data_IF_518786222666
#
_entry.id   IF_518786222666
#
_cell.length_a   1.000
_cell.length_b   1.000
_cell.length_c   1.000
_cell.angle_alpha   90.00
_cell.angle_beta   90.00
_cell.angle_gamma   90.00
#
_symmetry.space_group_name_H-M   'P 1'
#
loop_
_entity.id
_entity.type
_entity.pdbx_description
1 polymer ?
#
# COMPACT_ATOMS: atom_id res chain seq x y z
N UNK A 1 -17.15 7.62 -75.60
CA UNK A 1 -17.64 7.68 -73.94
C UNK A 1 -17.14 7.61 -73.17
N UNK A 2 -16.23 8.07 -72.72
CA UNK A 2 -15.30 7.55 -71.43
C UNK A 2 -15.75 7.60 -70.52
N UNK A 3 -15.63 6.22 -69.17
CA UNK A 3 -15.76 6.05 -68.23
C UNK A 3 -14.87 6.10 -67.17
N UNK A 4 -15.01 7.38 -66.23
CA UNK A 4 -13.87 8.01 -65.28
C UNK A 4 -14.43 7.16 -64.07
N UNK A 5 -13.32 6.34 -63.41
CA UNK A 5 -13.24 5.25 -62.81
C UNK A 5 -12.67 6.18 -61.33
N UNK A 6 -13.33 6.26 -60.63
CA UNK A 6 -12.78 7.30 -59.33
C UNK A 6 -12.28 6.23 -58.44
N UNK A 7 -10.97 6.25 -58.27
CA UNK A 7 -10.47 5.55 -57.23
C UNK A 7 -9.88 6.42 -56.15
N UNK A 8 -10.68 5.58 -54.99
CA UNK A 8 -10.49 5.97 -53.31
C UNK A 8 -9.55 5.75 -52.85
N UNK A 9 -8.62 6.16 -52.58
CA UNK A 9 -7.17 5.57 -51.49
C UNK A 9 -7.97 5.05 -50.41
N UNK A 10 -8.08 4.48 -49.55
CA UNK A 10 -8.11 4.58 -47.97
C UNK A 10 -6.45 5.30 -47.75
N UNK A 11 -7.28 6.39 -46.64
CA UNK A 11 -6.11 6.45 -45.37
C UNK A 11 -5.74 5.52 -44.81
N UNK A 12 -4.57 4.87 -44.74
CA UNK A 12 -3.66 4.16 -43.88
C UNK A 12 -3.75 4.82 -42.76
N UNK A 13 -4.22 4.80 -41.78
CA UNK A 13 -3.94 5.45 -40.69
C UNK A 13 -2.93 4.50 -40.02
N UNK A 14 -1.63 4.75 -40.04
CA UNK A 14 -0.47 3.89 -39.49
C UNK A 14 -0.46 4.53 -37.68
N UNK A 15 -1.30 4.02 -37.15
CA UNK A 15 -1.22 4.24 -35.64
C UNK A 15 0.21 3.17 -35.38
N UNK A 16 1.35 4.57 -35.11
CA UNK A 16 2.91 4.13 -34.74
C UNK A 16 2.50 3.68 -33.14
N UNK A 17 2.48 1.69 -33.14
CA UNK A 17 2.44 1.41 -32.04
C UNK A 17 3.52 1.52 -31.03
N UNK A 18 4.39 2.82 -30.31
CA UNK A 18 5.10 2.56 -29.36
C UNK A 18 5.67 1.42 -28.84
N UNK A 19 6.51 0.38 -29.24
CA UNK A 19 6.53 -0.78 -28.40
C UNK A 19 7.26 -0.43 -27.25
N UNK A 20 6.59 -0.70 -26.46
CA UNK A 20 6.75 -0.38 -24.86
C UNK A 20 7.18 -1.72 -24.08
N UNK A 21 8.06 -2.24 -24.76
CA UNK A 21 8.79 -3.52 -24.57
C UNK A 21 9.92 -3.23 -23.44
N UNK A 22 10.53 -1.92 -23.25
CA UNK A 22 11.16 -1.15 -21.94
C UNK A 22 10.36 -0.88 -20.80
N UNK A 23 9.57 -0.78 -21.33
CA UNK A 23 8.40 -0.74 -19.56
C UNK A 23 8.25 -1.19 -18.29
N UNK A 24 8.71 -2.62 -18.59
CA UNK A 24 8.56 -3.24 -17.42
C UNK A 24 9.87 -3.75 -17.16
N UNK A 25 10.63 -3.13 -17.77
CA UNK A 25 12.30 -3.29 -17.16
C UNK A 25 12.78 -1.52 -16.50
N UNK A 26 12.21 -1.41 -15.43
CA UNK A 26 13.00 -0.06 -15.39
C UNK A 26 14.24 -0.49 -14.97
N UNK A 27 15.06 0.07 -16.05
CA UNK A 27 16.52 0.09 -15.78
C UNK A 27 17.06 0.78 -14.72
N UNK A 28 17.42 0.74 -13.56
CA UNK A 28 18.04 1.84 -12.78
C UNK A 28 18.77 2.85 -13.34
N UNK A 29 18.09 3.89 -13.76
CA UNK A 29 18.94 5.07 -14.22
C UNK A 29 19.26 5.73 -13.26
N UNK A 30 20.65 6.06 -12.88
CA UNK A 30 21.19 6.73 -11.88
C UNK A 30 20.39 7.86 -11.67
N UNK A 31 19.16 8.15 -11.11
CA UNK A 31 18.57 9.62 -10.63
C UNK A 31 19.64 10.44 -10.22
N UNK A 32 20.83 10.94 -10.52
CA UNK A 32 21.69 11.99 -9.85
C UNK A 32 20.81 13.15 -10.43
N UNK A 33 21.00 13.72 -8.97
CA UNK A 33 19.99 14.99 -8.72
C UNK A 33 19.06 14.61 -7.57
N UNK A 34 18.59 13.52 -7.59
CA UNK A 34 17.39 13.55 -6.15
C UNK A 34 18.27 14.19 -5.17
N UNK A 35 17.15 15.28 -4.76
CA UNK A 35 17.51 16.41 -3.67
C UNK A 35 18.30 17.81 -4.27
N UNK A 36 18.23 18.16 -5.43
CA UNK A 36 18.22 19.25 -6.77
C UNK A 36 17.13 19.57 -7.04
N UNK A 37 16.23 19.44 -7.02
CA UNK A 37 14.71 19.46 -7.33
C UNK A 37 14.72 19.54 -8.28
N UNK A 38 15.51 18.76 -9.32
CA UNK A 38 15.49 18.44 -10.82
C UNK A 38 14.52 17.67 -11.63
N UNK A 39 13.09 18.18 -11.72
CA UNK A 39 12.48 17.64 -12.55
C UNK A 39 13.11 17.48 -13.59
N UNK A 40 13.35 15.89 -13.94
CA UNK A 40 13.14 14.90 -15.32
C UNK A 40 13.25 16.23 -16.82
N UNK A 41 14.59 16.64 -17.03
CA UNK A 41 14.42 17.99 -18.00
C UNK A 41 14.49 17.39 -19.57
N UNK A 42 14.31 16.14 -19.91
CA UNK A 42 13.94 15.51 -21.21
C UNK A 42 12.61 15.72 -21.34
N UNK A 43 12.18 15.28 -22.63
CA UNK A 43 10.69 15.38 -23.17
C UNK A 43 10.23 13.87 -22.86
N UNK A 44 11.41 13.00 -23.05
CA UNK A 44 11.06 11.77 -23.10
C UNK A 44 10.53 10.90 -21.53
N UNK A 45 11.72 11.78 -20.71
CA UNK A 45 11.78 11.52 -18.92
C UNK A 45 9.97 12.00 -18.20
N UNK A 46 9.75 12.83 -19.22
CA UNK A 46 8.47 13.70 -19.00
C UNK A 46 7.27 12.82 -19.56
N UNK A 47 7.23 11.86 -20.63
CA UNK A 47 6.45 11.36 -20.89
C UNK A 47 6.16 9.77 -20.95
N UNK A 48 7.35 9.24 -20.12
CA UNK A 48 7.53 8.31 -19.11
C UNK A 48 6.70 8.29 -18.04
N UNK A 49 6.98 9.35 -17.09
CA UNK A 49 6.10 9.88 -16.16
C UNK A 49 4.52 10.24 -16.45
N UNK A 50 4.39 11.01 -17.10
CA UNK A 50 3.14 11.01 -17.47
C UNK A 50 2.56 9.39 -17.64
N UNK A 51 2.84 8.64 -18.18
CA UNK A 51 2.48 7.85 -19.02
C UNK A 51 2.02 6.31 -17.48
N UNK A 52 3.40 6.93 -16.45
CA UNK A 52 3.39 5.77 -15.23
C UNK A 52 2.47 6.38 -14.42
N UNK A 53 1.91 7.55 -14.36
CA UNK A 53 0.92 8.19 -13.60
C UNK A 53 -0.39 7.72 -14.08
N UNK A 54 -0.43 7.70 -15.24
CA UNK A 54 -1.65 7.03 -15.92
C UNK A 54 -1.61 5.64 -16.03
N UNK A 55 -0.89 5.17 -16.22
CA UNK A 55 -1.46 3.71 -15.40
C UNK A 55 -1.43 3.22 -14.28
N UNK A 56 -1.07 3.93 -13.24
CA UNK A 56 -0.89 4.26 -11.25
C UNK A 56 -2.85 4.04 -11.39
N UNK A 57 -3.37 4.89 -12.06
CA UNK A 57 -5.10 5.43 -12.07
C UNK A 57 -5.53 4.27 -13.17
N UNK A 58 -4.98 3.27 -13.61
CA UNK A 58 -6.06 2.30 -13.89
C UNK A 58 -6.60 1.21 -13.50
N UNK A 59 -7.13 0.17 -13.65
CA UNK A 59 -7.41 -0.54 -12.98
C UNK A 59 -6.59 -1.71 -12.74
N UNK A 60 -5.90 -1.94 -11.77
CA UNK A 60 -4.66 -3.23 -12.04
C UNK A 60 -4.52 -3.39 -10.61
N UNK A 61 -3.34 -4.80 -10.24
CA UNK A 61 -3.71 -5.10 -9.14
C UNK A 61 -2.22 -4.08 -8.48
N UNK A 62 -2.75 -3.78 -7.15
CA UNK A 62 -1.64 -2.39 -6.84
C UNK A 62 -0.38 -3.63 -5.97
N UNK A 63 0.93 -2.94 -6.28
CA UNK A 63 2.12 -3.09 -5.29
C UNK A 63 2.16 -2.11 -4.34
N UNK A 64 2.55 -2.55 -3.11
CA UNK A 64 2.12 -2.38 -1.57
C UNK A 64 3.57 -2.95 -1.00
N UNK A 65 3.75 -2.05 0.16
CA UNK A 65 5.25 -1.96 1.10
C UNK A 65 5.28 -0.77 2.23
N UNK A 66 5.50 -1.65 3.40
CA UNK A 66 5.72 -0.94 4.27
C UNK A 66 7.84 -0.23 4.07
N UNK A 67 7.85 0.86 4.14
CA UNK A 67 9.32 1.50 3.42
C UNK A 67 9.41 2.16 5.49
N UNK A 68 10.55 1.25 6.22
CA UNK A 68 10.83 1.89 7.30
C UNK A 68 12.64 2.27 7.04
N UNK A 69 13.43 2.33 8.02
CA UNK A 69 14.84 3.29 8.02
C UNK A 69 14.73 4.84 6.71
N UNK A 70 13.91 5.56 6.47
CA UNK A 70 13.85 6.30 5.69
C UNK A 70 13.94 7.44 6.46
N UNK A 71 15.29 8.03 5.72
CA UNK A 71 15.82 9.52 5.98
C UNK A 71 15.69 10.18 4.52
N UNK A 72 15.44 9.66 3.81
CA UNK A 72 15.51 10.60 2.07
C UNK A 72 17.17 10.96 1.87
N UNK A 73 17.58 10.79 2.68
CA UNK A 73 19.73 10.84 2.45
C UNK A 73 20.52 9.34 2.54
N UNK A 74 21.45 9.63 1.45
CA UNK A 74 22.15 8.26 1.73
C UNK A 74 23.62 8.28 0.91
N UNK A 75 24.07 7.66 0.87
CA UNK A 75 25.33 7.23 -0.28
C UNK A 75 24.72 6.65 -1.42
N UNK A 76 23.52 5.77 -1.46
CA UNK A 76 22.74 5.14 -2.18
C UNK A 76 21.23 5.70 -2.01
N UNK A 77 20.27 5.18 -2.70
CA UNK A 77 18.90 5.61 -2.86
C UNK A 77 18.09 4.32 -1.59
N UNK A 78 18.88 3.69 -0.66
CA UNK A 78 17.88 2.62 -0.14
C UNK A 78 17.36 2.78 0.87
N UNK A 79 17.63 3.89 1.40
CA UNK A 79 16.63 4.87 2.47
C UNK A 79 16.19 6.23 2.19
N UNK A 80 15.83 5.67 0.50
CA UNK A 80 14.76 6.93 -0.25
C UNK A 80 13.69 6.24 -0.78
N UNK A 81 12.61 7.07 -0.53
CA UNK A 81 11.36 6.12 -1.48
C UNK A 81 11.37 6.22 -3.13
N UNK A 82 12.09 7.28 -2.86
CA UNK A 82 12.67 7.28 -5.06
C UNK A 82 13.37 6.34 -5.10
N UNK A 83 14.07 5.70 -4.09
CA UNK A 83 14.82 4.55 -4.82
C UNK A 83 14.43 3.35 -5.25
N UNK A 84 12.80 3.15 -4.86
CA UNK A 84 12.07 1.96 -4.81
C UNK A 84 11.67 1.99 -6.69
N UNK A 85 11.46 0.73 -6.91
CA UNK A 85 10.88 0.49 -8.31
C UNK A 85 9.34 1.66 -8.79
N UNK A 86 9.34 2.37 -10.02
CA UNK A 86 8.54 3.22 -10.48
C UNK A 86 6.99 2.87 -9.98
N UNK A 87 6.93 1.59 -10.23
CA UNK A 87 5.75 1.02 -10.42
C UNK A 87 4.97 0.49 -8.86
N UNK A 88 5.89 0.94 -8.01
CA UNK A 88 5.26 0.85 -6.52
C UNK A 88 4.31 1.72 -6.55
N UNK A 89 2.67 1.43 -6.13
CA UNK A 89 1.59 1.95 -5.88
C UNK A 89 1.43 2.95 -4.76
N UNK A 90 1.80 1.86 -3.64
CA UNK A 90 1.58 2.43 -2.60
C UNK A 90 2.45 2.06 -1.54
N UNK A 91 3.28 3.15 -0.78
CA UNK A 91 3.91 3.00 0.51
C UNK A 91 3.26 3.19 1.86
N UNK A 92 3.25 2.50 2.68
CA UNK A 92 3.08 2.95 3.92
C UNK A 92 4.56 3.05 4.95
N UNK A 93 4.70 4.25 5.07
CA UNK A 93 5.71 5.14 5.67
C UNK A 93 6.37 4.50 7.40
N UNK A 94 6.67 3.15 7.25
CA UNK A 94 7.16 2.86 8.55
C UNK A 94 8.07 3.60 10.10
N UNK A 95 7.70 3.48 10.91
CA UNK A 95 8.60 5.04 11.80
C UNK A 95 8.97 6.40 11.99
N UNK A 96 8.48 6.42 10.47
CA UNK A 96 8.61 8.52 9.71
C UNK A 96 7.19 8.62 9.34
N UNK A 97 6.56 9.28 10.22
CA UNK A 97 5.55 9.96 9.56
C UNK A 97 4.60 11.25 10.33
N UNK A 98 5.63 11.86 11.05
CA UNK A 98 5.95 13.44 11.93
C UNK A 98 7.26 13.97 11.96
N UNK A 99 7.44 15.12 12.38
CA UNK A 99 8.77 15.91 12.24
C UNK A 99 9.46 15.50 10.65
N UNK A 100 9.26 15.31 9.74
CA UNK A 100 10.00 15.23 8.75
C UNK A 100 10.63 15.56 7.90
N UNK A 101 12.41 15.20 8.09
CA UNK A 101 13.25 16.93 7.85
C UNK A 101 13.09 17.54 6.21
N UNK A 102 13.73 18.15 5.84
CA UNK A 102 13.43 18.78 4.79
C UNK A 102 13.94 17.90 3.34
N UNK A 103 14.38 17.15 3.66
CA UNK A 103 14.93 15.80 2.94
C UNK A 103 13.67 14.57 2.50
N UNK A 104 13.49 14.49 3.44
CA UNK A 104 12.19 13.45 3.83
C UNK A 104 10.48 14.08 3.02
N UNK A 105 10.44 15.63 3.18
CA UNK A 105 9.69 15.99 2.33
C UNK A 105 9.96 16.22 0.65
N UNK A 106 11.17 16.12 0.32
CA UNK A 106 11.34 16.77 -1.04
C UNK A 106 11.37 15.13 -1.61
N UNK A 107 11.81 13.99 -1.14
CA UNK A 107 11.47 12.89 -1.03
C UNK A 107 10.21 12.44 -1.34
N UNK A 108 9.33 12.50 -0.40
CA UNK A 108 7.91 12.41 -0.43
C UNK A 108 7.14 12.42 -1.75
N UNK A 109 7.20 14.16 -1.72
CA UNK A 109 6.62 14.90 -2.68
C UNK A 109 7.61 14.57 -4.13
N UNK A 110 8.52 13.88 -4.28
CA UNK A 110 8.84 13.20 -5.54
C UNK A 110 8.23 12.10 -6.12
N UNK A 111 8.02 11.21 -4.86
CA UNK A 111 7.29 10.08 -5.08
C UNK A 111 5.42 10.32 -5.89
N UNK A 112 5.34 10.93 -4.94
CA UNK A 112 3.73 11.50 -5.20
C UNK A 112 3.66 12.64 -6.59
N UNK A 113 4.12 13.50 -6.48
CA UNK A 113 4.15 14.12 -7.75
C UNK A 113 4.82 13.67 -8.73
N UNK A 114 5.93 13.32 -9.02
CA UNK A 114 6.62 12.70 -10.44
C UNK A 114 6.04 11.06 -10.71
N UNK A 115 6.50 10.32 -9.67
CA UNK A 115 5.77 8.85 -9.68
C UNK A 115 4.24 8.72 -9.87
N UNK A 116 4.03 9.75 -9.15
CA UNK A 116 2.13 8.91 -8.82
C UNK A 116 2.18 7.83 -7.78
N UNK A 117 2.87 7.70 -6.98
CA UNK A 117 2.94 6.99 -5.69
C UNK A 117 2.26 7.75 -4.27
N UNK A 118 1.37 6.85 -3.94
CA UNK A 118 0.39 7.16 -3.01
C UNK A 118 1.48 6.68 -1.85
N UNK A 119 1.66 7.89 -0.52
CA UNK A 119 2.36 7.32 0.35
C UNK A 119 1.14 7.77 2.04
N UNK A 120 1.47 6.55 2.30
CA UNK A 120 0.54 6.65 3.43
C UNK A 120 1.39 6.72 5.35
N UNK A 121 0.60 7.20 5.92
CA UNK A 121 1.47 7.22 7.57
C UNK A 121 0.88 5.99 8.26
N UNK A 122 1.48 5.08 8.69
CA UNK A 122 1.01 3.73 9.61
C UNK A 122 1.65 3.91 11.11
N UNK A 123 1.04 3.39 11.79
CA UNK A 123 1.56 2.96 12.85
C UNK A 123 0.55 1.78 13.79
N UNK A 124 0.54 1.19 14.97
CA UNK A 124 -0.42 0.43 15.55
C UNK A 124 -1.27 1.24 16.08
N UNK A 125 -2.43 1.21 16.07
CA UNK A 125 -3.65 2.27 16.70
C UNK A 125 -4.10 1.85 17.65
N UNK A 126 -4.32 0.76 18.29
CA UNK A 126 -4.81 0.38 19.22
C UNK A 126 -4.45 0.83 20.47
N UNK A 127 -3.60 1.50 21.16
CA UNK A 127 -3.05 2.30 22.16
C UNK A 127 -3.54 3.79 21.65
N UNK A 128 -4.14 4.61 22.43
CA UNK A 128 -4.46 6.08 21.63
C UNK A 128 -3.23 6.90 22.04
N UNK A 129 -2.31 6.41 22.83
CA UNK A 129 -1.08 6.58 23.21
C UNK A 129 0.25 7.01 21.91
N UNK A 130 -0.26 5.37 21.07
CA UNK A 130 1.06 5.42 20.00
C UNK A 130 0.87 6.53 18.60
N UNK A 131 1.50 6.32 17.35
CA UNK A 131 2.33 7.41 17.06
C UNK A 131 2.72 8.68 17.68
N UNK A 132 2.96 8.85 18.64
CA UNK A 132 3.73 9.92 19.30
C UNK A 132 2.60 11.19 19.39
N UNK A 133 1.69 11.06 19.32
CA UNK A 133 0.60 12.24 19.49
C UNK A 133 0.25 12.78 20.94
N UNK A 134 0.54 11.70 21.82
CA UNK A 134 0.72 12.15 23.04
C UNK A 134 2.06 12.07 23.87
N UNK A 135 2.33 14.04 24.39
CA UNK A 135 3.60 14.16 25.36
C UNK A 135 4.10 13.09 26.14
N UNK A 136 5.28 12.67 26.06
CA UNK A 136 5.53 11.45 26.90
C UNK A 136 5.41 11.64 28.71
N UNK A 137 5.17 12.70 28.76
CA UNK A 137 4.53 13.05 30.27
C UNK A 137 3.45 12.28 30.47
N UNK A 138 2.49 12.50 29.36
CA UNK A 138 1.31 12.27 29.48
C UNK A 138 0.69 10.73 28.89
N UNK A 139 1.59 10.18 28.11
CA UNK A 139 1.72 8.53 27.89
C UNK A 139 2.37 7.48 28.72
N UNK A 140 2.33 7.49 30.21
CA UNK A 140 3.07 7.04 30.75
C UNK A 140 1.80 5.60 31.49
N UNK A 141 0.95 6.05 31.63
CA UNK A 141 -0.91 5.08 31.94
C UNK A 141 -1.57 5.26 30.57
N UNK A 142 -2.17 4.07 30.81
CA UNK A 142 -3.49 4.48 30.15
C UNK A 142 -4.34 5.56 30.45
N UNK A 143 -4.84 5.98 31.74
CA UNK A 143 -5.13 7.10 32.74
C UNK A 143 -4.58 7.89 32.12
N UNK A 144 -3.36 8.62 31.93
CA UNK A 144 -3.17 9.60 32.03
C UNK A 144 -3.19 10.02 30.41
N UNK A 145 -3.17 8.72 29.73
CA UNK A 145 -3.82 8.71 27.73
C UNK A 145 -5.20 9.14 28.09
N UNK A 146 -6.27 8.79 28.71
CA UNK A 146 -7.55 8.95 28.54
C UNK A 146 -7.80 10.12 29.37
N UNK A 147 -6.93 10.62 30.28
CA UNK A 147 -7.37 12.35 31.08
C UNK A 147 -6.95 13.37 29.71
N UNK A 148 -5.18 12.89 28.71
CA UNK A 148 -5.10 13.88 27.96
C UNK A 148 -5.92 13.88 26.67
N UNK A 149 -6.78 12.46 26.18
CA UNK A 149 -7.69 12.87 24.97
C UNK A 149 -9.30 13.38 26.08
N UNK A 150 -9.25 14.04 27.07
CA UNK A 150 -10.76 13.96 27.68
C UNK A 150 -11.46 13.17 27.97
N UNK A 151 -11.30 11.83 27.71
CA UNK A 151 -11.82 10.69 28.35
C UNK A 151 -12.36 10.71 29.56
N UNK A 152 -13.30 10.49 29.90
CA UNK A 152 -14.22 10.43 31.88
C UNK A 152 -14.63 9.09 31.40
N UNK A 153 -14.29 7.61 32.24
CA UNK A 153 -15.11 6.72 32.47
C UNK A 153 -16.53 6.67 32.89
N UNK A 154 -16.88 7.56 33.81
CA UNK A 154 -18.06 7.65 34.73
C UNK A 154 -19.34 8.76 33.54
N UNK A 155 -18.65 9.29 32.12
CA UNK A 155 -19.31 10.08 31.11
C UNK A 155 -19.19 9.39 29.86
N UNK A 156 -19.58 8.28 28.99
CA UNK A 156 -19.63 7.64 27.81
C UNK A 156 -19.41 8.32 26.56
N UNK A 157 -20.36 9.73 26.65
CA UNK A 157 -20.34 10.78 25.63
C UNK A 157 -18.86 11.19 25.35
N UNK A 158 -18.04 11.12 26.34
CA UNK A 158 -16.47 11.62 26.37
C UNK A 158 -15.87 11.08 25.96
N UNK A 159 -16.28 9.42 25.64
CA UNK A 159 -14.66 8.33 25.15
C UNK A 159 -15.56 8.71 23.71
N UNK A 160 -16.39 8.61 22.98
CA UNK A 160 -16.57 8.93 21.58
C UNK A 160 -16.19 10.06 21.78
N UNK A 161 -15.95 11.46 22.37
CA UNK A 161 -15.52 12.28 21.93
C UNK A 161 -14.16 12.25 21.65
N UNK A 162 -13.48 11.49 22.54
CA UNK A 162 -11.88 11.26 23.03
C UNK A 162 -11.63 10.33 21.99
N UNK A 163 -12.22 9.48 21.31
CA UNK A 163 -11.76 8.79 20.12
C UNK A 163 -12.02 9.32 18.82
N UNK A 164 -13.07 9.93 18.54
CA UNK A 164 -12.77 11.19 17.67
C UNK A 164 -11.93 11.76 17.44
N UNK A 165 -11.26 12.75 18.58
CA UNK A 165 -10.13 13.47 18.89
C UNK A 165 -9.11 12.87 18.52
N UNK A 166 -8.68 11.71 18.61
CA UNK A 166 -7.56 11.17 18.10
C UNK A 166 -7.35 10.87 16.69
N UNK A 167 -8.82 10.14 16.55
CA UNK A 167 -8.47 10.13 14.45
C UNK A 167 -8.24 11.25 14.06
N UNK A 168 -9.08 12.91 14.70
CA UNK A 168 -8.96 13.63 13.86
C UNK A 168 -7.41 14.44 14.23
N UNK A 169 -6.78 14.06 15.18
CA UNK A 169 -5.65 14.63 15.69
C UNK A 169 -4.35 13.82 13.97
N UNK A 170 -4.50 12.55 14.12
CA UNK A 170 -4.39 12.13 13.37
C UNK A 170 -4.38 12.52 11.64
N UNK A 171 -5.50 12.63 11.35
CA UNK A 171 -6.14 13.49 9.82
C UNK A 171 -5.23 14.70 10.03
N UNK A 172 -5.12 15.56 11.25
CA UNK A 172 -4.65 16.91 11.12
C UNK A 172 -2.91 17.07 10.58
N UNK A 173 -2.25 15.53 11.42
CA UNK A 173 -0.93 15.40 10.74
C UNK A 173 -0.88 14.61 9.35
N UNK A 174 -1.76 13.98 8.96
CA UNK A 174 -1.71 13.37 7.43
C UNK A 174 -1.59 14.52 6.57
N UNK A 175 -2.72 15.64 6.65
CA UNK A 175 -2.64 16.79 5.94
C UNK A 175 -1.59 17.97 6.12
N UNK A 176 -1.02 17.63 7.26
CA UNK A 176 -0.10 18.78 7.34
C UNK A 176 1.32 18.14 6.89
N UNK A 177 1.66 17.42 6.71
CA UNK A 177 2.99 16.33 5.71
C UNK A 177 2.48 16.11 4.79
N UNK A 178 1.05 15.91 4.51
CA UNK A 178 0.73 15.81 2.28
C UNK A 178 0.97 14.25 2.29
N UNK A 179 0.76 13.46 3.59
CA UNK A 179 0.61 11.72 3.24
C UNK A 179 -0.66 12.23 2.28
N UNK A 180 -1.05 10.51 1.38
CA UNK A 180 -1.77 10.39 1.05
C UNK A 180 -3.54 9.71 1.91
N UNK A 181 -3.06 9.09 2.79
CA UNK A 181 -4.12 8.75 3.88
C UNK A 181 -3.15 7.89 5.09
N UNK A 182 -4.32 7.32 5.36
CA UNK A 182 -3.52 6.17 6.59
C UNK A 182 -3.83 4.62 6.61
N UNK A 183 -2.86 4.22 7.29
CA UNK A 183 -2.50 2.50 7.02
C UNK A 183 -2.92 2.51 8.67
N UNK A 184 -4.11 1.65 8.83
CA UNK A 184 -4.31 0.58 10.07
C UNK A 184 -3.94 0.11 10.43
N UNK A 185 -2.78 -0.23 10.73
CA UNK A 185 -2.10 -1.07 12.41
C UNK A 185 -3.52 -2.02 12.87
N UNK A 186 -3.81 -2.95 12.39
CA UNK A 186 -4.64 -3.54 13.77
C UNK A 186 -4.65 -4.93 13.90
N UNK A 187 -4.00 -5.24 15.03
CA UNK A 187 -3.09 -6.29 15.75
C UNK A 187 -3.96 -6.92 17.09
N UNK A 188 -4.93 -7.29 17.16
CA UNK A 188 -5.87 -7.20 18.29
C UNK A 188 -5.48 -8.41 18.77
N UNK A 189 -5.12 -9.44 18.18
CA UNK A 189 -4.54 -10.79 18.79
C UNK A 189 -3.23 -11.34 19.39
N UNK A 190 -2.77 -10.14 19.18
CA UNK A 190 -1.04 -10.04 18.66
C UNK A 190 -0.65 -9.38 20.17
N UNK A 191 -1.31 -9.74 21.03
CA UNK A 191 -0.75 -8.62 22.63
C UNK A 191 -0.74 -7.11 22.20
N UNK A 192 -1.49 -6.55 21.17
CA UNK A 192 -1.50 -5.07 21.44
C UNK A 192 -2.98 -4.54 21.71
N UNK A 193 -3.10 -4.83 22.99
CA UNK A 193 -4.35 -3.81 23.10
C UNK A 193 -4.51 -2.49 23.83
N UNK A 194 -5.23 -1.52 23.98
CA UNK A 194 -5.46 -0.48 24.46
C UNK A 194 -6.49 0.05 24.37
N UNK A 195 -6.99 1.21 24.11
CA UNK A 195 -8.25 1.92 24.56
C UNK A 195 -9.19 1.38 23.22
N UNK A 196 -8.69 1.23 21.80
CA UNK A 196 -9.35 1.01 20.95
C UNK A 196 -9.33 -0.52 20.36
N UNK A 197 -8.54 -1.25 21.07
CA UNK A 197 -8.07 -3.24 20.75
C UNK A 197 -9.40 -3.63 21.57
N UNK A 198 -10.11 -4.71 20.76
CA UNK A 198 -10.77 -5.15 21.03
C UNK A 198 -12.22 -4.71 21.63
N UNK A 199 -12.05 -3.63 20.83
CA UNK A 199 -13.57 -2.54 21.42
C UNK A 199 -14.49 -2.49 19.98
N UNK A 200 -15.68 -2.75 19.19
CA UNK A 200 -15.95 -2.81 18.28
C UNK A 200 -16.76 -1.37 17.86
N UNK A 201 -17.14 -0.97 19.27
CA UNK A 201 -17.68 0.58 19.44
C UNK A 201 -16.53 1.56 18.95
N UNK A 202 -15.98 1.53 19.84
CA UNK A 202 -14.85 2.18 19.46
C UNK A 202 -13.91 2.31 18.14
N UNK A 203 -13.60 1.29 18.04
CA UNK A 203 -12.77 0.81 16.59
C UNK A 203 -13.43 1.70 15.18
N UNK A 204 -15.14 1.26 15.76
CA UNK A 204 -16.12 1.74 14.40
C UNK A 204 -15.69 3.33 14.33
N UNK A 205 -15.85 3.82 15.38
CA UNK A 205 -15.85 5.50 15.87
C UNK A 205 -14.61 5.78 15.27
N UNK A 206 -13.68 5.51 15.56
CA UNK A 206 -12.33 6.16 15.29
C UNK A 206 -12.23 5.85 13.51
N UNK A 207 -13.10 4.53 12.63
CA UNK A 207 -12.46 3.83 11.58
C UNK A 207 -13.84 5.32 10.71
N UNK A 208 -14.96 5.21 11.33
CA UNK A 208 -15.71 6.38 10.52
C UNK A 208 -15.40 8.37 10.47
N UNK A 209 -14.29 7.97 11.59
CA UNK A 209 -14.21 9.87 11.90
C UNK A 209 -13.12 9.66 10.69
N UNK A 210 -12.14 8.95 10.44
CA UNK A 210 -11.07 8.75 9.84
C UNK A 210 -11.74 8.95 8.19
N UNK A 211 -12.21 7.78 7.97
CA UNK A 211 -12.82 7.46 6.30
C UNK A 211 -13.83 8.86 6.51
N UNK A 212 -14.61 9.39 6.49
CA UNK A 212 -15.96 9.97 6.57
C UNK A 212 -14.41 11.91 6.30
N UNK A 213 -13.34 11.92 6.91
CA UNK A 213 -12.65 13.01 6.62
C UNK A 213 -11.37 12.99 5.73
N UNK A 214 -11.12 11.46 5.60
CA UNK A 214 -9.76 11.40 4.51
C UNK A 214 -10.58 11.02 2.79
N UNK A 215 -11.86 10.86 2.72
CA UNK A 215 -12.24 10.21 1.64
C UNK A 215 -12.82 12.08 0.83
N UNK A 216 -13.46 12.41 2.03
CA UNK A 216 -13.64 13.87 1.18
C UNK A 216 -12.65 14.81 0.90
N UNK A 217 -11.55 14.27 0.87
CA UNK A 217 -9.78 15.24 0.58
C UNK A 217 -9.47 14.32 -0.61
N UNK A 218 -10.51 13.01 -0.84
CA UNK A 218 -9.17 12.26 -1.87
C UNK A 218 -8.45 11.04 -1.23
N UNK A 219 -8.17 11.31 -0.05
CA UNK A 219 -7.36 10.10 0.65
C UNK A 219 -7.62 8.81 0.83
N UNK A 220 -6.76 7.60 1.00
CA UNK A 220 -7.49 7.02 1.44
C UNK A 220 -6.76 6.28 2.73
N UNK A 221 -8.14 5.29 3.22
CA UNK A 221 -7.91 4.77 4.57
C UNK A 221 -8.12 2.96 4.42
N UNK A 222 -6.73 2.39 4.63
CA UNK A 222 -6.44 0.74 4.37
C UNK A 222 -6.60 0.47 6.08
N UNK A 223 -6.86 -0.79 5.77
CA UNK A 223 -6.11 -1.86 7.02
C UNK A 223 -5.47 -3.06 7.09
N UNK A 224 -3.95 -2.96 7.90
CA UNK A 224 -3.27 -4.03 8.17
C UNK A 224 -3.21 -4.59 8.90
N UNK A 225 -2.37 -6.06 9.29
CA UNK A 225 -2.67 -6.76 10.46
C UNK A 225 -4.05 -7.87 10.29
N UNK A 226 -4.66 -8.00 10.68
CA UNK A 226 -6.02 -8.14 10.75
C UNK A 226 -7.50 -8.07 10.76
N UNK A 227 -7.66 -7.29 8.84
CA UNK A 227 -9.01 -6.79 8.54
C UNK A 227 -10.23 -7.88 9.10
N UNK A 228 -10.18 -9.33 9.14
CA UNK A 228 -11.39 -10.26 9.59
C UNK A 228 -11.73 -9.51 10.79
N UNK A 229 -10.91 -9.22 11.72
CA UNK A 229 -11.15 -9.03 12.84
C UNK A 229 -11.46 -7.14 13.58
N UNK A 230 -11.73 -6.88 12.42
CA UNK A 230 -12.22 -5.44 12.66
C UNK A 230 -13.97 -5.43 12.37
N UNK A 231 -15.12 -4.50 13.26
CA UNK A 231 -16.00 -4.43 13.17
C UNK A 231 -16.57 -4.56 11.58
N UNK A 232 -17.44 -5.38 11.28
CA UNK A 232 -18.39 -5.38 9.55
C UNK A 232 -18.58 -4.07 9.06
N UNK A 233 -18.68 -3.11 9.51
CA UNK A 233 -19.42 -1.90 8.96
C UNK A 233 -18.42 -1.27 8.86
N UNK A 234 -17.25 -1.49 9.06
CA UNK A 234 -16.03 -0.55 8.90
C UNK A 234 -15.49 -0.96 7.08
N UNK A 235 -15.62 -1.99 6.30
CA UNK A 235 -15.84 -2.74 5.00
C UNK A 235 -15.84 -1.25 4.10
N UNK A 236 -17.24 -0.31 4.84
CA UNK A 236 -17.42 0.91 4.10
C UNK A 236 -16.26 1.93 3.38
N UNK A 237 -15.48 1.75 4.59
CA UNK A 237 -14.37 2.94 4.45
C UNK A 237 -13.24 2.67 4.35
N UNK A 238 -12.59 1.45 4.15
CA UNK A 238 -11.74 0.39 3.57
C UNK A 238 -11.46 0.20 2.53
N UNK A 239 -10.44 1.01 1.83
CA UNK A 239 -9.85 0.93 0.69
C UNK A 239 -9.03 0.07 0.39
N UNK A 240 -8.55 -0.38 0.78
CA UNK A 240 -7.73 -1.92 0.81
C UNK A 240 -7.51 -2.60 2.06
N UNK A 241 -7.80 -4.14 2.11
CA UNK A 241 -7.28 -5.12 3.41
C UNK A 241 -6.01 -5.42 3.09
N UNK A 242 -5.42 -5.03 3.76
CA UNK A 242 -3.75 -5.68 3.81
C UNK A 242 -3.26 -6.56 4.95
N UNK A 243 -2.83 -8.22 4.67
CA UNK A 243 -2.72 -9.23 4.98
C UNK A 243 -0.98 -9.45 5.39
N UNK A 244 -1.04 -9.37 6.59
CA UNK A 244 0.55 -9.76 7.01
C UNK A 244 0.20 -11.70 6.78
N UNK A 245 0.37 -12.32 5.52
CA UNK A 245 0.64 -13.44 5.29
C UNK A 245 1.90 -14.00 4.89
N UNK A 246 2.81 -13.40 6.50
CA UNK A 246 4.16 -13.73 6.58
C UNK A 246 4.65 -15.23 6.77
N UNK A 247 5.74 -15.69 6.01
CA UNK A 247 6.11 -17.00 6.03
C UNK A 247 4.91 -17.88 5.25
N UNK A 248 4.01 -17.61 4.31
CA UNK A 248 2.86 -18.10 3.98
C UNK A 248 3.72 -19.25 3.08
N UNK A 249 2.87 -21.01 3.05
CA UNK A 249 3.66 -21.83 3.11
C UNK A 249 2.59 -22.39 1.35
N UNK A 250 1.53 -21.52 1.05
CA UNK A 250 0.83 -22.05 -0.15
C UNK A 250 -0.45 -21.52 -0.70
N UNK A 251 -1.29 -21.48 -1.42
CA UNK A 251 -2.60 -21.18 -1.72
C UNK A 251 -3.47 -21.47 -0.70
N UNK A 252 -3.76 -22.68 -0.09
CA UNK A 252 -4.56 -23.07 1.18
C UNK A 252 -4.33 -21.99 2.33
N UNK A 253 -3.45 -21.71 2.49
CA UNK A 253 -3.09 -20.61 3.52
C UNK A 253 -3.90 -19.05 3.00
N UNK A 254 -3.78 -18.74 1.95
CA UNK A 254 -4.03 -17.57 1.10
C UNK A 254 -5.44 -17.63 1.38
N UNK A 255 -6.25 -19.06 0.98
CA UNK A 255 -7.43 -19.03 0.85
C UNK A 255 -7.79 -18.77 1.52
N UNK A 256 -7.69 -19.18 2.68
CA UNK A 256 -8.22 -19.94 4.29
C UNK A 256 -8.58 -18.12 5.18
N UNK A 257 -7.40 -17.60 4.08
CA UNK A 257 -7.20 -15.97 5.31
C UNK A 257 -8.35 -15.27 4.85
N UNK A 258 -8.56 -15.17 3.44
CA UNK A 258 -9.20 -14.78 2.45
C UNK A 258 -10.41 -14.98 2.81
N UNK A 259 -10.99 -16.08 3.26
CA UNK A 259 -12.51 -16.80 3.55
C UNK A 259 -12.55 -16.18 4.86
N UNK A 260 -11.75 -15.90 5.90
CA UNK A 260 -12.40 -15.16 7.08
C UNK A 260 -12.40 -14.02 6.83
N UNK A 261 -11.95 -13.33 5.92
CA UNK A 261 -12.18 -11.90 5.55
C UNK A 261 -13.14 -11.62 5.12
N UNK A 262 -13.62 -12.45 3.78
CA UNK A 262 -14.77 -12.46 3.27
C UNK A 262 -16.07 -12.73 4.11
N UNK A 263 -16.02 -13.93 5.24
CA UNK A 263 -16.75 -14.37 6.26
C UNK A 263 -17.21 -12.95 6.77
N UNK A 264 -16.02 -11.91 7.48
CA UNK A 264 -16.44 -10.91 8.18
C UNK A 264 -17.27 -9.82 7.88
N UNK A 265 -16.70 -9.64 6.47
CA UNK A 265 -17.56 -8.30 6.17
C UNK A 265 -18.60 -8.72 5.00
N UNK A 266 -19.56 -9.87 5.07
CA UNK A 266 -20.36 -10.53 4.59
C UNK A 266 -21.66 -9.95 4.95
N UNK A 267 -22.89 -9.49 4.04
CA UNK A 267 -23.71 -8.66 4.54
C UNK A 267 -23.22 -6.85 4.39
N UNK A 268 -22.00 -6.57 4.02
CA UNK A 268 -21.56 -5.34 3.87
C UNK A 268 -20.94 -4.99 2.62
N UNK A 269 -19.95 -6.05 1.99
CA UNK A 269 -19.46 -6.02 1.19
C UNK A 269 -19.41 -7.74 0.46
N UNK A 270 -19.36 -7.80 -0.66
CA UNK A 270 -19.79 -8.78 -1.60
C UNK A 270 -18.15 -9.87 -1.69
N UNK A 271 -18.02 -11.07 -2.03
CA UNK A 271 -16.51 -11.37 -1.60
C UNK A 271 -16.01 -10.89 -2.78
N UNK A 272 -16.52 -10.60 -3.84
CA UNK A 272 -15.48 -10.27 -5.18
C UNK A 272 -15.12 -9.04 -5.06
N UNK A 273 -15.60 -8.06 -4.27
CA UNK A 273 -15.16 -6.71 -3.36
C UNK A 273 -14.81 -6.63 -2.21
N UNK A 274 -14.38 -7.78 -1.50
CA UNK A 274 -13.18 -7.91 -0.39
C UNK A 274 -12.24 -8.81 -1.65
N UNK A 275 -12.00 -9.67 -2.14
CA UNK A 275 -11.02 -10.06 -3.16
C UNK A 275 -10.19 -9.27 -4.04
N UNK A 276 -11.09 -8.06 -4.81
CA UNK A 276 -10.65 -7.33 -5.48
C UNK A 276 -9.65 -6.33 -4.74
N UNK A 277 -9.93 -6.00 -2.96
CA UNK A 277 -9.26 -5.16 -2.11
C UNK A 277 -8.17 -5.70 -1.34
N UNK A 278 -8.10 -7.05 -1.42
CA UNK A 278 -7.21 -7.58 -0.70
C UNK A 278 -5.62 -7.96 -1.25
N UNK A 279 -5.19 -7.45 -0.41
CA UNK A 279 -3.22 -7.44 -0.43
C UNK A 279 -2.63 -8.70 0.14
N UNK A 280 -1.98 -9.14 -0.22
CA UNK A 280 -1.00 -9.94 0.89
C UNK A 280 0.75 -9.88 0.30
N UNK A 281 1.11 -10.08 1.93
CA UNK A 281 2.43 -9.75 1.97
C UNK A 281 3.19 -10.43 2.66
N UNK A 282 4.31 -10.27 2.50
CA UNK A 282 5.47 -11.15 2.80
C UNK A 282 6.41 -10.29 3.80
N UNK A 283 7.26 -10.97 4.77
CA UNK A 283 8.09 -10.69 5.81
C UNK A 283 9.65 -10.03 5.22
N UNK A 284 9.96 -9.02 4.60
CA UNK A 284 11.59 -8.79 3.83
C UNK A 284 12.52 -8.41 5.15
N UNK A 285 12.15 -8.28 6.44
CA UNK A 285 13.00 -8.06 7.66
C UNK A 285 13.49 -9.32 7.84
N UNK A 286 12.89 -10.31 7.44
CA UNK A 286 13.38 -11.78 7.83
C UNK A 286 14.07 -12.34 6.13
N UNK A 287 13.13 -12.16 5.43
CA UNK A 287 13.75 -13.31 3.75
C UNK A 287 13.71 -12.07 2.84
N UNK A 288 13.85 -10.95 2.54
CA UNK A 288 14.43 -10.03 1.72
C UNK A 288 15.66 -10.65 0.61
N UNK A 289 16.42 -11.57 1.51
CA UNK A 289 17.60 -12.33 0.00
C UNK A 289 17.27 -13.25 -0.34
N UNK A 290 15.97 -14.24 0.20
CA UNK A 290 15.07 -15.47 -0.60
C UNK A 290 13.78 -15.42 -2.01
N UNK A 291 13.40 -14.06 -1.25
CA UNK A 291 12.04 -13.64 -2.24
C UNK A 291 11.01 -14.27 -0.94
N UNK A 292 11.11 -14.49 -0.12
CA UNK A 292 10.68 -15.44 1.48
C UNK A 292 10.72 -16.93 1.43
N UNK A 293 9.76 -17.42 2.05
CA UNK A 293 10.09 -18.89 2.44
C UNK A 293 9.71 -19.79 1.39
N UNK A 294 9.57 -21.32 1.05
CA UNK A 294 9.10 -22.18 0.41
C UNK A 294 7.96 -21.97 0.34
N UNK A 295 7.32 -22.48 -0.86
CA UNK A 295 5.90 -21.95 -1.04
C UNK A 295 5.23 -22.99 -1.80
N UNK A 296 4.23 -23.77 -1.82
CA UNK A 296 3.44 -24.78 -3.16
C UNK A 296 2.48 -23.94 -3.57
N UNK A 297 2.22 -23.76 -5.08
CA UNK A 297 0.74 -23.80 -5.08
C UNK A 297 -0.30 -24.79 -5.73
N UNK A 298 -1.56 -24.60 -5.78
CA UNK A 298 -2.06 -25.79 -6.05
C UNK A 298 -2.02 -26.23 -7.05
N UNK A 299 -1.08 -26.21 -7.83
CA UNK A 299 -1.11 -26.96 -9.51
C UNK A 299 0.61 -27.63 -8.96
N UNK A 300 1.24 -28.03 -7.73
CA UNK A 300 1.98 -28.63 -6.92
C UNK A 300 3.44 -27.63 -7.07
N UNK A 301 3.49 -26.75 -7.90
CA UNK A 301 4.49 -26.18 -8.06
C UNK A 301 5.53 -25.35 -6.77
N UNK A 302 6.23 -25.33 -6.81
CA UNK A 302 7.44 -24.59 -5.82
C UNK A 302 7.84 -23.30 -6.36
N UNK A 303 7.84 -21.85 -5.42
CA UNK A 303 8.28 -21.10 -5.64
C UNK A 303 8.95 -20.07 -3.77
N UNK A 304 8.99 -19.06 -4.12
CA UNK A 304 9.92 -18.26 -2.66
C UNK A 304 7.92 -17.69 -2.64
N UNK A 305 8.24 -17.35 -1.01
CA UNK A 305 6.24 -17.45 -1.38
C UNK A 305 5.98 -15.69 -1.61
N UNK A 306 6.83 -15.30 -1.81
CA UNK A 306 6.30 -13.57 -2.77
C UNK A 306 5.78 -13.98 -4.16
N UNK A 307 6.71 -14.82 -4.78
CA UNK A 307 6.64 -15.23 -6.32
C UNK A 307 4.99 -16.06 -6.28
N UNK A 308 5.31 -17.00 -4.92
CA UNK A 308 3.93 -18.03 -4.93
C UNK A 308 2.34 -16.81 -4.65
N UNK A 309 2.68 -16.07 -3.80
CA UNK A 309 1.69 -14.76 -3.66
C UNK A 309 1.71 -14.14 -4.49
N UNK A 310 2.06 -13.37 -5.71
CA UNK A 310 2.26 -12.91 -6.66
C UNK A 310 1.06 -13.54 -7.68
N UNK A 311 1.82 -15.10 -8.14
CA UNK A 311 0.83 -16.02 -8.54
C UNK A 311 -0.76 -16.34 -8.45
N UNK A 312 -0.96 -16.23 -7.29
CA UNK A 312 -1.74 -17.04 -6.16
C UNK A 312 -3.20 -15.35 -7.10
N UNK A 313 -4.13 -16.29 -7.71
CA UNK A 313 -5.51 -14.81 -7.69
C UNK A 313 -6.61 -16.39 -7.15
N UNK A 314 -7.72 -16.07 -6.02
CA UNK A 314 -8.54 -16.38 -5.25
C UNK A 314 -9.63 -17.29 -6.14
N UNK A 315 -10.15 -18.07 -6.09
CA UNK A 315 -11.64 -18.35 -6.73
C UNK A 315 -12.95 -18.21 -5.76
N UNK A 316 -13.71 -17.27 -5.93
CA UNK A 316 -14.46 -16.72 -5.67
C UNK A 316 -15.76 -17.23 -6.26
N UNK A 317 -17.07 -17.70 -5.56
CA UNK A 317 -18.26 -18.46 -5.78
C UNK A 317 -18.09 -18.90 -7.09
N UNK A 318 -16.88 -19.92 -7.18
CA UNK A 318 -16.37 -20.84 -8.62
C UNK A 318 -15.95 -19.95 -9.29
N UNK A 319 -15.79 -19.01 -9.59
CA UNK A 319 -14.62 -18.18 -10.47
C UNK A 319 -13.44 -17.57 -9.81
N UNK A 320 -12.17 -17.53 -10.67
CA UNK A 320 -10.72 -16.68 -10.37
C UNK A 320 -11.37 -15.53 -10.72
N UNK A 321 -11.11 -14.55 -9.50
CA UNK A 321 -10.85 -13.22 -9.56
C UNK A 321 -9.66 -12.88 -9.42
N UNK A 322 -9.56 -11.49 -9.62
CA UNK A 322 -7.88 -11.04 -9.47
C UNK A 322 -8.15 -10.18 -8.24
N UNK A 323 -6.77 -10.37 -6.95
CA UNK A 323 -6.77 -10.05 -5.99
C UNK A 323 -6.60 -8.53 -5.77
N UNK A 324 -6.26 -7.95 -5.00
CA UNK A 324 -6.32 -6.12 -4.48
C UNK A 324 -4.81 -6.25 -5.11
N UNK A 325 -3.63 -7.14 -4.98
CA UNK A 325 -2.27 -7.01 -4.83
C UNK A 325 -1.26 -7.18 -4.31
N UNK A 326 -0.06 -7.74 -4.22
CA UNK A 326 0.84 -7.92 -3.33
C UNK A 326 1.58 -6.40 -2.71
N UNK A 327 2.53 -7.39 -1.41
CA UNK A 327 3.64 -6.48 -1.22
C UNK A 327 4.57 -7.03 0.03
N UNK A 328 5.32 -6.40 0.48
CA UNK A 328 6.25 -7.06 1.44
C UNK A 328 6.47 -5.88 2.55
N UNK A 329 7.09 -6.06 3.74
CA UNK A 329 7.25 -5.49 5.26
C UNK A 329 8.52 -5.34 4.87
N UNK A 330 9.23 -4.45 5.29
CA UNK A 330 10.54 -3.90 5.26
C UNK A 330 10.99 -3.88 3.88
N UNK A 331 10.27 -2.98 2.89
CA UNK A 331 10.62 -3.35 1.71
C UNK A 331 11.81 -3.13 0.95
N UNK A 332 12.79 -1.99 2.00
CA UNK A 332 13.87 -1.38 1.46
C UNK A 332 14.95 -2.38 1.66
N UNK A 333 14.85 -3.75 2.84
CA UNK A 333 16.07 -4.17 2.59
C UNK A 333 16.02 -5.22 1.30
N UNK A 334 15.20 -5.37 1.07
CA UNK A 334 15.35 -5.86 -1.15
C UNK A 334 15.99 -5.09 -1.81
N UNK A 335 17.07 -3.96 -1.21
CA UNK A 335 17.61 -2.53 -2.21
C UNK A 335 18.26 -3.52 -2.98
N UNK A 336 19.72 -4.05 -2.14
CA UNK A 336 20.21 -5.25 -3.24
C UNK A 336 20.55 -6.70 -2.61
N UNK A 337 20.33 -7.93 -3.32
CA UNK A 337 20.94 -8.84 -3.17
C UNK A 337 21.65 -9.46 -3.91
N UNK A 338 22.52 -10.35 -2.83
CA UNK A 338 23.77 -10.74 -3.45
C UNK A 338 23.50 -11.66 -4.47
N UNK A 339 24.16 -11.77 -5.60
CA UNK A 339 24.10 -12.52 -6.42
C UNK A 339 22.66 -12.50 -7.19
N UNK A 340 21.98 -11.24 -7.26
CA UNK A 340 21.49 -11.08 -7.95
C UNK A 340 21.36 -9.34 -8.63
N UNK A 341 20.80 -9.50 -9.94
CA UNK A 341 21.22 -7.67 -10.60
C UNK A 341 20.41 -6.96 -9.81
N UNK A 342 20.45 -5.87 -10.24
CA UNK A 342 19.62 -4.38 -10.06
C UNK A 342 19.15 -4.24 -8.84
N UNK A 343 18.30 -3.47 -8.21
CA UNK A 343 17.67 -3.20 -7.17
C UNK A 343 16.07 -3.74 -6.57
N UNK A 344 15.44 -4.55 -5.99
CA UNK A 344 14.46 -4.74 -5.95
C UNK A 344 14.16 -5.96 -6.74
N UNK A 345 14.78 -7.01 -6.45
CA UNK A 345 14.53 -7.46 -7.55
C UNK A 345 13.69 -8.82 -7.54
N UNK A 346 12.91 -9.57 -6.66
CA UNK A 346 11.96 -10.09 -6.13
C UNK A 346 10.65 -9.46 -6.12
N UNK A 347 10.68 -7.90 -5.25
CA UNK A 347 9.52 -7.19 -6.02
C UNK A 347 9.26 -6.84 -7.38
N UNK A 348 10.25 -6.30 -7.96
CA UNK A 348 10.50 -6.66 -9.24
C UNK A 348 9.08 -7.68 -10.08
N UNK A 349 9.89 -8.90 -9.96
CA UNK A 349 9.73 -10.21 -10.30
C UNK A 349 7.86 -10.27 -10.00
N UNK A 350 7.41 -10.03 -8.52
CA UNK A 350 6.01 -9.96 -8.27
C UNK A 350 5.22 -9.23 -8.96
N UNK A 351 5.60 -7.97 -9.34
CA UNK A 351 4.75 -6.52 -9.96
C UNK A 351 4.44 -7.21 -11.54
N UNK A 352 5.92 -7.75 -12.36
CA UNK A 352 5.69 -8.29 -13.46
C UNK A 352 4.51 -9.51 -13.36
N UNK A 353 4.23 -10.45 -12.43
CA UNK A 353 3.65 -11.73 -12.47
C UNK A 353 2.17 -11.05 -12.20
N UNK A 354 1.72 -10.12 -11.29
CA UNK A 354 0.58 -9.60 -11.51
C UNK A 354 -0.47 -8.78 -12.35
N UNK A 355 1.25 -8.03 -12.60
CA UNK A 355 0.36 -7.08 -13.88
C UNK A 355 1.43 -7.53 -15.01
N UNK A 356 1.09 -8.58 -16.06
CA UNK A 356 1.85 -9.40 -16.93
C UNK A 356 1.32 -8.28 -18.10
N UNK A 357 2.87 -7.81 -18.78
CA UNK A 357 2.48 -6.80 -19.76
C UNK A 357 1.56 -7.56 -21.35
N UNK A 358 0.91 -6.77 -21.62
CA UNK A 358 -0.14 -6.79 -22.96
C UNK A 358 0.65 -7.59 -23.62
N UNK A 359 0.88 -8.73 -24.32
CA UNK A 359 1.36 -9.20 -25.46
C UNK A 359 0.06 -8.86 -26.50
N UNK A 360 0.93 -8.24 -27.39
CA UNK A 360 -0.10 -7.37 -29.05
C UNK A 360 0.40 -8.46 -30.18
#
# INVERSE_FOLDING_TARGET
MKNIIKLSIPALLTIMAVSCSGWLEPQSKDITGFGNGNNPSTPKAKEYYEALRAYKQSDHAVSFGWFGNWTGVGASLENCMAGLPDSVDIISSWGGWRNLSKAQQEDLKFVQEVKGTKVLAVFIVQDMGSGGLVPAQQNKTAEDRRKYWGWDDSKPETIEAAVVKYANTICDTIEKYGFDGFDIDYEPNYGHRGELGGNDTRMMTFIKAMGDRLHKKGKILVVDGEPQSLPKEAGKYLDYFIVQAYACHGDYDLDGRLQATINNYNGVLTPEEVAARYIVTENFESYAKDGGVSYTANDGKEYSSLEGMARWNPTVNGKQVRKGGIGTYHMEYEYRVDGKPGTYPYLRKAMQLINPPIKY
#
